data_IF_377763260795
#
_entry.id   IF_377763260795
#
_cell.length_a   1.000
_cell.length_b   1.000
_cell.length_c   1.000
_cell.angle_alpha   90.00
_cell.angle_beta   90.00
_cell.angle_gamma   90.00
#
_symmetry.space_group_name_H-M   'P 1'
#
loop_
_entity.id
_entity.type
_entity.pdbx_description
1 polymer ?
#
# COMPACT_ATOMS: atom_id res chain seq x y z
N UNK A 1 -49.82 -49.71 -18.72
CA UNK A 1 -48.71 -50.81 -19.50
C UNK A 1 -49.14 -49.88 -21.42
N UNK A 2 -48.53 -49.23 -21.93
CA UNK A 2 -46.87 -49.03 -21.87
C UNK A 2 -46.46 -47.33 -21.85
N UNK A 3 -45.28 -47.19 -21.37
CA UNK A 3 -44.05 -46.89 -21.43
C UNK A 3 -43.51 -46.80 -22.94
N UNK A 4 -42.82 -45.84 -22.99
CA UNK A 4 -41.26 -45.51 -22.87
C UNK A 4 -40.49 -44.19 -23.53
N UNK A 5 -39.85 -43.64 -22.22
CA UNK A 5 -38.57 -42.91 -22.94
C UNK A 5 -38.03 -41.97 -23.43
N UNK A 6 -37.33 -41.30 -23.19
CA UNK A 6 -36.68 -39.49 -23.35
C UNK A 6 -35.22 -39.99 -24.23
N UNK A 7 -34.84 -38.89 -24.57
CA UNK A 7 -33.38 -38.31 -24.60
C UNK A 7 -33.39 -37.05 -24.46
N UNK A 8 -32.71 -36.44 -23.87
CA UNK A 8 -31.66 -36.06 -23.14
C UNK A 8 -30.45 -34.93 -24.10
N UNK A 9 -30.91 -34.49 -24.31
CA UNK A 9 -29.67 -33.51 -25.01
C UNK A 9 -29.06 -32.70 -23.96
N UNK A 10 -27.82 -33.31 -23.42
CA UNK A 10 -26.82 -32.73 -22.83
C UNK A 10 -25.84 -31.07 -23.54
N UNK A 11 -26.46 -30.04 -22.96
CA UNK A 11 -25.73 -29.05 -23.29
C UNK A 11 -24.79 -28.82 -22.42
N UNK A 12 -23.71 -29.02 -22.70
CA UNK A 12 -22.17 -28.58 -21.90
C UNK A 12 -21.17 -28.23 -22.98
N UNK A 13 -20.53 -26.90 -22.91
CA UNK A 13 -19.44 -26.13 -23.93
C UNK A 13 -19.40 -24.60 -23.05
N UNK A 14 -19.16 -24.58 -21.66
CA UNK A 14 -18.02 -23.79 -21.86
C UNK A 14 -17.38 -22.67 -22.92
N UNK A 15 -18.39 -21.13 -22.26
CA UNK A 15 -17.61 -19.84 -22.67
C UNK A 15 -16.72 -19.82 -21.60
N UNK A 16 -15.28 -19.63 -21.77
CA UNK A 16 -14.29 -19.69 -21.08
C UNK A 16 -13.95 -18.21 -21.87
N UNK A 17 -13.80 -17.57 -20.19
CA UNK A 17 -13.01 -15.94 -20.42
C UNK A 17 -12.84 -15.14 -21.34
N UNK A 18 -12.89 -14.10 -21.27
CA UNK A 18 -12.09 -12.54 -21.38
C UNK A 18 -11.90 -11.45 -20.14
N UNK A 19 -11.92 -12.17 -19.14
CA UNK A 19 -11.43 -11.61 -18.12
C UNK A 19 -10.33 -11.05 -18.38
N UNK A 20 -10.00 -9.79 -19.44
CA UNK A 20 -8.67 -9.21 -19.63
C UNK A 20 -8.08 -8.92 -18.44
N UNK A 21 -7.01 -8.74 -18.36
CA UNK A 21 -5.88 -8.14 -17.00
C UNK A 21 -6.40 -6.92 -16.51
N UNK A 22 -6.98 -7.09 -15.22
CA UNK A 22 -7.54 -6.01 -14.75
C UNK A 22 -6.37 -5.09 -14.94
N UNK A 23 -6.91 -4.05 -15.72
CA UNK A 23 -5.60 -3.23 -15.44
C UNK A 23 -5.40 -2.41 -14.27
N UNK A 24 -4.66 -2.43 -13.59
CA UNK A 24 -4.22 -1.98 -12.61
C UNK A 24 -4.45 -0.55 -12.07
N UNK A 25 -5.74 0.33 -11.79
CA UNK A 25 -5.95 1.43 -12.19
C UNK A 25 -4.55 1.97 -11.71
N UNK A 26 -4.28 3.32 -12.38
CA UNK A 26 -3.06 3.89 -12.39
C UNK A 26 -3.16 4.00 -10.40
N UNK A 27 -2.22 3.90 -9.77
CA UNK A 27 -2.36 4.15 -7.97
C UNK A 27 -3.01 5.63 -7.80
N UNK A 28 -3.84 6.23 -7.26
CA UNK A 28 -4.11 7.46 -7.16
C UNK A 28 -3.12 8.17 -7.03
N UNK A 29 -1.91 7.86 -5.95
CA UNK A 29 -1.10 8.11 -5.62
C UNK A 29 0.14 8.32 -6.35
N UNK A 30 0.49 7.85 -8.06
CA UNK A 30 1.23 7.66 -8.68
C UNK A 30 2.72 6.73 -7.97
N UNK A 31 2.43 6.10 -7.49
CA UNK A 31 3.31 5.03 -7.10
C UNK A 31 2.80 3.69 -6.09
N UNK A 32 3.15 2.59 -6.86
CA UNK A 32 2.75 1.09 -6.20
C UNK A 32 4.27 1.06 -4.69
N UNK A 33 3.16 0.64 -3.91
CA UNK A 33 4.26 0.34 -3.21
C UNK A 33 3.99 -1.49 -2.42
N UNK A 34 4.65 -2.11 -2.39
CA UNK A 34 5.03 -3.34 -1.60
C UNK A 34 6.01 -3.90 -0.78
N UNK A 35 5.83 -4.61 0.04
CA UNK A 35 7.02 -5.00 0.98
C UNK A 35 7.70 -5.95 0.50
N UNK A 36 9.27 -6.18 0.85
CA UNK A 36 9.63 -7.33 0.38
C UNK A 36 10.92 -7.75 1.76
N UNK A 37 9.77 -9.51 2.10
CA UNK A 37 10.50 -9.76 3.45
C UNK A 37 11.42 -11.11 2.15
N UNK A 38 13.15 -10.36 2.72
CA UNK A 38 13.80 -11.67 2.09
C UNK A 38 14.12 -13.09 1.98
N UNK A 39 14.86 -13.75 1.63
CA UNK A 39 15.46 -15.28 2.61
C UNK A 39 16.25 -14.93 3.66
N UNK A 40 17.33 -13.39 3.55
CA UNK A 40 17.78 -13.26 4.31
C UNK A 40 16.90 -12.40 5.54
N UNK A 41 15.67 -12.43 5.26
CA UNK A 41 15.79 -11.60 6.91
C UNK A 41 15.25 -10.45 6.61
N UNK A 42 15.80 -9.64 5.46
CA UNK A 42 15.35 -8.42 5.48
C UNK A 42 14.54 -7.78 5.35
N UNK A 43 13.67 -6.82 5.85
CA UNK A 43 12.61 -6.40 5.76
C UNK A 43 12.89 -4.71 4.96
N UNK A 44 12.37 -4.76 3.88
CA UNK A 44 12.73 -3.75 2.31
C UNK A 44 11.20 -3.36 1.94
N UNK A 45 11.29 -2.32 1.34
CA UNK A 45 9.79 -1.77 0.71
C UNK A 45 10.75 -1.32 -0.74
N UNK A 46 9.35 -1.76 -1.24
CA UNK A 46 9.92 -1.69 -2.91
C UNK A 46 8.65 -0.75 -3.42
N UNK A 47 9.42 0.47 -4.01
CA UNK A 47 8.32 1.55 -4.66
C UNK A 47 8.47 1.71 -5.98
N UNK A 48 7.58 1.46 -6.71
CA UNK A 48 7.14 1.82 -8.04
C UNK A 48 6.49 2.60 -8.46
N UNK A 49 7.25 3.59 -9.36
CA UNK A 49 6.52 4.40 -9.98
C UNK A 49 5.22 4.30 -10.60
N UNK A 50 4.19 4.84 -11.46
CA UNK A 50 3.39 4.17 -11.80
C UNK A 50 2.83 5.66 -12.29
N UNK A 51 3.32 6.60 -12.17
CA UNK A 51 2.87 8.00 -12.89
C UNK A 51 3.67 8.38 -14.14
N UNK A 52 3.69 9.27 -14.50
CA UNK A 52 3.85 9.43 -16.15
C UNK A 52 5.10 10.04 -16.24
N UNK A 53 5.64 10.84 -15.56
CA UNK A 53 7.15 11.30 -15.22
C UNK A 53 7.88 10.80 -14.17
N UNK A 54 9.16 10.91 -14.41
CA UNK A 54 10.08 10.24 -13.31
C UNK A 54 10.14 10.79 -12.06
N UNK A 55 10.23 10.13 -10.96
CA UNK A 55 10.19 10.47 -9.70
C UNK A 55 11.43 11.10 -9.52
N UNK A 56 11.25 12.19 -9.15
CA UNK A 56 13.26 12.87 -8.84
C UNK A 56 14.11 11.89 -7.22
N UNK A 57 12.95 12.10 -6.29
CA UNK A 57 13.34 11.35 -5.40
C UNK A 57 11.83 10.60 -4.83
N UNK A 58 12.02 9.81 -4.19
CA UNK A 58 11.27 9.18 -2.88
C UNK A 58 12.01 8.72 -1.25
N UNK A 59 11.67 9.39 -0.48
CA UNK A 59 12.05 9.38 1.18
C UNK A 59 11.20 8.19 1.64
N UNK A 60 11.85 7.01 2.03
CA UNK A 60 10.99 6.04 2.66
C UNK A 60 11.61 6.16 4.13
N UNK A 61 10.52 6.10 4.96
CA UNK A 61 10.72 6.78 6.32
C UNK A 61 9.99 5.35 7.47
N UNK A 62 11.16 4.87 8.34
CA UNK A 62 10.57 3.92 9.01
C UNK A 62 11.17 4.09 10.36
N UNK A 63 10.89 2.90 11.14
CA UNK A 63 11.25 3.37 12.83
C UNK A 63 11.93 1.63 12.85
N UNK A 64 13.16 1.96 13.67
CA UNK A 64 14.05 0.44 13.79
C UNK A 64 12.88 -0.01 15.38
N UNK A 65 12.25 -0.89 15.38
CA UNK A 65 11.99 -1.47 16.74
C UNK A 65 12.77 -2.53 17.85
N UNK A 66 13.06 -2.23 19.13
CA UNK A 66 13.56 -3.28 20.15
C UNK A 66 13.01 -4.47 19.99
N UNK A 67 13.18 -5.34 21.22
CA UNK A 67 12.78 -6.70 21.30
C UNK A 67 11.65 -6.87 21.69
N UNK A 68 10.86 -5.82 22.25
CA UNK A 68 9.27 -5.59 22.81
C UNK A 68 8.55 -4.51 21.56
N UNK A 69 8.97 -4.66 20.55
CA UNK A 69 8.30 -4.53 19.74
C UNK A 69 8.09 -2.63 19.23
N UNK A 70 8.54 -2.37 20.10
CA UNK A 70 8.42 -0.53 20.83
C UNK A 70 9.86 0.33 19.50
N UNK A 71 9.21 1.67 19.52
CA UNK A 71 10.07 2.47 18.30
C UNK A 71 11.51 2.97 19.42
N UNK A 72 12.50 3.15 18.37
CA UNK A 72 13.94 3.48 19.06
C UNK A 72 14.21 4.93 18.31
N UNK A 73 14.55 4.46 17.08
CA UNK A 73 15.25 5.25 15.87
C UNK A 73 14.75 5.07 14.95
N UNK A 74 14.24 6.39 14.47
CA UNK A 74 13.84 6.87 13.48
C UNK A 74 15.11 6.44 12.03
N UNK A 75 14.48 5.87 10.86
CA UNK A 75 15.40 5.17 9.89
C UNK A 75 14.88 6.53 8.83
N UNK A 76 15.84 6.67 7.23
CA UNK A 76 15.28 7.70 6.00
C UNK A 76 16.24 6.82 5.11
N UNK A 77 15.60 6.36 3.92
CA UNK A 77 16.23 6.16 3.07
C UNK A 77 15.35 7.11 1.34
N UNK A 78 16.00 7.57 0.57
CA UNK A 78 15.80 8.12 -0.12
C UNK A 78 16.43 7.67 -1.56
N UNK A 79 15.42 7.41 -2.43
CA UNK A 79 15.44 6.93 -3.47
C UNK A 79 15.42 7.87 -4.43
N UNK A 80 16.96 8.13 -5.37
CA UNK A 80 16.12 8.70 -6.55
C UNK A 80 16.41 8.76 -7.49
N UNK A 81 15.50 9.21 -8.89
CA UNK A 81 15.51 8.40 -10.06
C UNK A 81 14.96 7.61 -10.15
N UNK A 82 13.51 7.75 -10.22
CA UNK A 82 12.47 6.06 -10.60
C UNK A 82 12.05 6.80 -11.57
N UNK A 83 12.51 6.35 -12.74
CA UNK A 83 11.45 6.28 -14.21
C UNK A 83 10.52 5.46 -14.17
N UNK A 84 9.57 6.05 -14.63
CA UNK A 84 8.22 5.38 -15.00
C UNK A 84 8.40 4.02 -15.63
N UNK A 85 7.50 3.19 -14.51
CA UNK A 85 6.87 1.76 -14.54
C UNK A 85 8.06 0.97 -14.55
N UNK A 86 9.56 2.03 -13.71
CA UNK A 86 10.35 1.15 -13.18
C UNK A 86 10.58 1.52 -11.41
N UNK A 87 11.21 0.54 -10.88
CA UNK A 87 10.77 0.05 -9.42
C UNK A 87 12.31 0.36 -8.43
N UNK A 88 12.26 1.09 -7.56
CA UNK A 88 13.58 0.93 -6.51
C UNK A 88 13.23 0.05 -4.89
N UNK A 89 14.26 -0.09 -4.71
CA UNK A 89 14.32 -0.98 -2.78
C UNK A 89 14.97 -0.57 -2.01
N UNK A 90 14.55 0.62 -1.25
CA UNK A 90 14.73 1.02 -0.06
C UNK A 90 14.77 -0.15 1.36
N UNK A 91 15.91 -0.74 2.14
CA UNK A 91 16.31 -1.58 3.02
C UNK A 91 15.85 -0.93 4.40
N UNK A 92 14.95 -0.88 5.18
CA UNK A 92 14.92 -0.83 6.10
C UNK A 92 15.23 -1.41 7.68
N UNK A 93 15.25 -2.76 7.14
CA UNK A 93 16.06 -3.72 8.40
C UNK A 93 16.92 -4.90 7.59
N UNK A 94 18.07 -4.45 8.04
CA UNK A 94 18.91 -6.46 7.77
C UNK A 94 18.33 -7.66 8.57
N UNK A 95 18.99 -8.32 8.68
CA UNK A 95 18.47 -9.84 9.08
C UNK A 95 18.10 -10.06 10.05
N UNK A 96 19.01 -9.29 11.21
CA UNK A 96 19.09 -9.39 12.66
C UNK A 96 18.38 -7.51 13.16
N UNK A 97 17.70 -7.35 12.69
CA UNK A 97 17.00 -5.52 12.67
C UNK A 97 15.63 -5.87 12.60
N UNK A 98 14.79 -5.49 13.60
CA UNK A 98 13.37 -5.17 13.23
C UNK A 98 13.13 -3.65 13.05
N UNK A 99 11.88 -3.68 12.07
CA UNK A 99 12.12 -2.18 11.54
C UNK A 99 10.36 -1.92 11.27
N UNK A 100 9.14 -0.84 11.45
CA UNK A 100 8.60 -1.08 10.83
C UNK A 100 8.43 0.42 10.22
N UNK A 101 7.67 0.44 8.94
CA UNK A 101 7.22 1.99 7.77
C UNK A 101 6.16 2.72 8.29
N UNK A 102 6.85 3.96 8.42
CA UNK A 102 5.99 5.34 9.04
C UNK A 102 5.83 5.64 7.82
N UNK A 103 5.68 6.02 6.69
CA UNK A 103 5.66 7.02 5.77
C UNK A 103 6.63 6.91 4.49
N UNK A 104 6.02 7.79 3.78
CA UNK A 104 6.73 7.88 2.12
C UNK A 104 6.24 9.24 1.37
N UNK A 105 7.24 9.88 1.38
CA UNK A 105 7.22 10.97 0.57
C UNK A 105 7.82 10.98 -0.68
N UNK A 106 7.20 11.29 -1.93
CA UNK A 106 7.41 11.54 -3.32
C UNK A 106 7.67 12.40 -3.78
N UNK A 107 9.13 12.89 -4.46
CA UNK A 107 9.18 14.22 -4.75
C UNK A 107 9.44 14.12 -6.96
N UNK A 108 9.09 15.05 -7.27
CA UNK A 108 9.14 15.32 -8.72
C UNK A 108 9.92 16.61 -8.98
N UNK A 109 10.44 16.71 -10.13
CA UNK A 109 10.92 18.04 -10.45
C UNK A 109 10.13 19.01 -11.29
N UNK A 110 9.73 20.40 -10.21
CA UNK A 110 9.13 21.33 -10.84
C UNK A 110 9.78 22.27 -11.12
N UNK A 111 9.97 22.98 -12.05
CA UNK A 111 10.14 24.00 -12.36
C UNK A 111 11.73 24.00 -12.12
N UNK A 112 12.13 22.99 -12.13
CA UNK A 112 14.14 22.61 -12.14
C UNK A 112 13.94 22.50 -10.52
N UNK A 113 12.96 22.42 -9.46
CA UNK A 113 12.91 22.52 -7.93
C UNK A 113 12.24 20.94 -7.74
N UNK A 114 13.07 20.34 -6.66
CA UNK A 114 12.64 19.11 -6.00
C UNK A 114 11.07 19.18 -5.30
N UNK A 115 10.00 19.02 -5.71
CA UNK A 115 8.72 19.69 -4.85
C UNK A 115 7.92 18.16 -4.11
N UNK A 116 8.08 18.02 -3.21
CA UNK A 116 6.69 17.17 -2.52
C UNK A 116 5.16 16.74 -3.69
N UNK A 117 5.20 15.36 -4.02
CA UNK A 117 3.96 15.67 -4.50
C UNK A 117 2.99 14.93 -3.45
N UNK A 118 3.31 13.62 -2.94
CA UNK A 118 2.11 12.82 -2.00
C UNK A 118 2.84 12.38 -0.89
N UNK A 119 2.53 12.32 0.42
CA UNK A 119 2.52 11.81 1.74
C UNK A 119 1.99 10.10 1.44
N UNK A 120 2.67 9.44 2.09
CA UNK A 120 1.92 7.85 2.25
C UNK A 120 2.21 7.45 3.58
N UNK A 121 1.12 7.18 4.35
CA UNK A 121 1.30 6.86 5.62
C UNK A 121 1.08 5.62 5.60
N UNK A 122 2.08 4.90 7.11
CA UNK A 122 1.25 3.46 6.84
C UNK A 122 1.04 3.06 8.06
N UNK A 123 -0.04 2.22 8.38
CA UNK A 123 -0.87 1.57 9.23
C UNK A 123 -1.55 0.70 9.50
N UNK A 124 -2.26 -0.09 10.50
CA UNK A 124 -2.68 -1.03 10.17
C UNK A 124 -4.58 -0.79 10.56
N UNK A 125 -5.62 -1.65 9.91
CA UNK A 125 -7.03 -1.59 10.22
C UNK A 125 -6.94 -1.95 11.55
N UNK A 126 -7.47 -1.05 12.63
CA UNK A 126 -7.88 -1.18 13.87
C UNK A 126 -9.38 -1.03 13.80
N UNK A 127 -10.51 -2.62 14.82
CA UNK A 127 -11.41 -2.40 15.33
C UNK A 127 -12.67 -2.61 13.92
N UNK A 128 -13.43 -3.45 13.82
CA UNK A 128 -14.09 -3.78 13.07
C UNK A 128 -15.42 -4.81 14.25
N UNK A 129 -16.06 -3.62 14.31
CA UNK A 129 -17.57 -4.07 15.27
C UNK A 129 -18.60 -4.81 14.25
N UNK A 130 -19.23 -5.68 14.17
CA UNK A 130 -20.11 -6.07 13.42
C UNK A 130 -21.69 -5.19 13.83
N UNK A 131 -21.91 -4.10 12.64
CA UNK A 131 -22.97 -3.29 13.44
C UNK A 131 -22.71 -1.78 13.41
N UNK A 132 -21.26 -1.15 13.60
CA UNK A 132 -21.24 0.04 13.53
C UNK A 132 -20.82 0.69 12.11
N UNK A 133 -21.33 2.27 12.08
CA UNK A 133 -21.40 2.82 10.63
C UNK A 133 -20.05 3.06 10.09
N UNK A 134 -18.86 3.10 11.64
CA UNK A 134 -17.56 3.59 11.43
C UNK A 134 -16.94 1.93 11.36
N UNK A 135 -16.75 1.52 9.50
CA UNK A 135 -16.52 0.36 8.69
C UNK A 135 -15.20 -0.02 9.53
N UNK A 136 -13.83 0.89 9.39
CA UNK A 136 -12.90 0.95 9.70
C UNK A 136 -12.19 1.89 10.52
N UNK A 137 -11.02 1.76 11.43
CA UNK A 137 -10.60 2.86 12.10
C UNK A 137 -8.71 2.14 11.33
N UNK A 138 -8.03 3.22 11.75
CA UNK A 138 -6.19 2.96 11.41
C UNK A 138 -5.62 2.78 12.71
N UNK A 139 -5.09 1.89 13.13
CA UNK A 139 -3.69 2.32 14.16
C UNK A 139 -2.77 2.57 13.22
N UNK A 140 -1.80 3.27 13.90
CA UNK A 140 -0.72 3.42 13.31
C UNK A 140 0.18 1.92 13.37
N UNK A 141 1.35 1.94 13.20
CA UNK A 141 2.30 0.43 13.02
C UNK A 141 3.14 0.88 13.74
N UNK A 142 2.42 0.43 15.52
CA UNK A 142 3.04 0.78 16.68
C UNK A 142 3.95 2.12 17.17
N UNK A 143 3.92 2.93 16.29
CA UNK A 143 4.91 4.33 16.57
C UNK A 143 4.55 5.29 17.69
N UNK A 144 2.92 5.94 17.53
CA UNK A 144 2.74 6.95 17.41
C UNK A 144 1.22 7.91 17.87
N UNK A 145 0.65 6.13 18.85
CA UNK A 145 -0.61 6.58 19.64
C UNK A 145 -1.54 7.33 18.78
N UNK A 146 -1.63 7.93 17.59
CA UNK A 146 -3.23 8.29 17.00
C UNK A 146 -4.05 7.69 16.35
N UNK A 147 -5.19 7.75 16.13
CA UNK A 147 -6.43 6.86 15.55
C UNK A 147 -6.90 7.35 14.72
N UNK A 148 -7.17 7.06 13.51
CA UNK A 148 -7.75 7.58 12.23
C UNK A 148 -9.13 6.84 11.81
N UNK A 149 -10.09 6.95 12.27
CA UNK A 149 -11.33 6.78 11.49
C UNK A 149 -11.65 7.08 10.56
N UNK A 150 -11.91 5.65 9.30
CA UNK A 150 -12.60 6.28 7.92
C UNK A 150 -13.28 5.26 8.10
N UNK A 151 -14.35 5.75 6.86
CA UNK A 151 -15.55 5.53 6.35
C UNK A 151 -16.08 5.76 5.03
N UNK A 152 -15.93 4.94 4.04
CA UNK A 152 -16.82 5.35 3.21
C UNK A 152 -17.62 4.23 2.17
N UNK A 153 -18.50 4.15 1.57
CA UNK A 153 -19.46 2.92 1.46
C UNK A 153 -18.76 2.22 0.06
N UNK A 154 -17.45 2.71 -0.76
CA UNK A 154 -16.82 2.01 -1.28
C UNK A 154 -15.06 1.72 -1.22
N UNK A 155 -15.35 1.74 0.19
CA UNK A 155 -13.67 1.11 1.05
C UNK A 155 -13.47 0.15 0.35
N UNK A 156 -12.05 -0.60 -0.08
CA UNK A 156 -11.61 -2.24 -0.03
C UNK A 156 -11.97 -3.11 0.80
N UNK A 157 -12.15 -3.93 0.66
CA UNK A 157 -12.69 -4.88 1.65
C UNK A 157 -11.67 -5.12 2.36
N UNK A 158 -11.21 -4.65 3.58
CA UNK A 158 -9.83 -4.63 4.41
C UNK A 158 -10.31 -5.60 5.47
N UNK A 159 -9.40 -6.57 5.82
CA UNK A 159 -9.63 -7.59 7.41
C UNK A 159 -8.83 -5.89 8.51
N UNK A 160 -9.06 -6.44 9.74
CA UNK A 160 -8.79 -6.24 10.73
C UNK A 160 -7.53 -6.96 10.81
N UNK A 161 -6.46 -6.21 11.79
CA UNK A 161 -4.75 -6.10 11.60
C UNK A 161 -4.14 -6.11 10.17
N UNK A 162 -4.71 -5.82 8.82
CA UNK A 162 -4.57 -6.06 7.72
C UNK A 162 -3.07 -4.25 7.71
N UNK A 163 -2.44 -4.58 7.42
CA UNK A 163 -1.51 -3.56 6.93
C UNK A 163 -1.74 -2.19 5.50
N UNK A 164 -1.70 -1.26 5.58
CA UNK A 164 -2.24 -0.37 4.73
C UNK A 164 -1.85 0.90 4.20
N UNK A 165 -1.74 1.56 2.86
CA UNK A 165 -1.52 3.05 2.80
C UNK A 165 -2.51 3.87 3.25
N UNK A 166 -1.96 4.83 3.61
CA UNK A 166 -2.95 6.00 3.20
C UNK A 166 -1.98 7.17 2.68
N UNK A 167 -2.91 7.45 1.27
CA UNK A 167 -2.11 8.55 0.12
C UNK A 167 -2.93 9.66 0.76
N UNK A 168 -2.37 10.97 0.69
CA UNK A 168 -2.29 12.20 0.71
C UNK A 168 -1.53 13.22 -0.25
N UNK A 169 -2.68 13.43 -0.85
CA UNK A 169 -1.32 14.69 -1.79
C UNK A 169 -1.12 15.86 -0.56
N UNK A 170 0.50 16.28 -1.03
CA UNK A 170 1.27 17.34 0.26
C UNK A 170 0.50 18.76 -0.41
N UNK A 171 0.07 18.90 1.20
CA UNK A 171 0.20 20.47 1.04
C UNK A 171 0.79 21.47 0.81
N UNK A 172 0.61 22.54 0.16
CA UNK A 172 1.71 23.98 -0.16
C UNK A 172 2.00 24.25 0.89
N UNK A 173 1.88 23.96 2.22
CA UNK A 173 2.47 24.05 3.43
C UNK A 173 4.11 24.13 3.43
N UNK A 174 4.72 24.87 4.18
CA UNK A 174 6.22 25.13 3.79
C UNK A 174 6.77 23.31 4.69
N UNK A 175 5.96 23.15 5.17
CA UNK A 175 6.32 21.53 6.29
C UNK A 175 5.37 20.50 5.87
N UNK A 176 6.47 18.74 5.50
CA UNK A 176 5.82 18.02 5.44
C UNK A 176 5.04 17.16 6.76
N UNK A 177 3.84 16.53 6.30
CA UNK A 177 3.20 16.31 7.73
C UNK A 177 3.80 14.83 8.49
N UNK A 178 4.34 15.13 9.49
CA UNK A 178 4.51 13.44 10.23
C UNK A 178 3.59 12.46 10.86
N UNK A 179 2.42 12.56 10.46
CA UNK A 179 1.08 12.19 10.84
C UNK A 179 0.00 12.00 9.93
N UNK A 180 -0.96 10.99 9.60
CA UNK A 180 -2.17 11.39 9.20
C UNK A 180 -2.87 12.40 9.84
N UNK A 181 -3.52 13.04 9.45
CA UNK A 181 -4.77 14.21 10.10
C UNK A 181 -5.84 13.77 10.59
N UNK A 182 -5.96 13.82 11.79
CA UNK A 182 -7.69 13.46 12.03
C UNK A 182 -8.76 14.09 11.32
N UNK A 183 -9.73 13.41 10.78
CA UNK A 183 -10.66 14.18 10.21
C UNK A 183 -10.81 14.42 8.55
N UNK A 184 -9.33 14.29 8.03
CA UNK A 184 -9.17 14.21 6.94
C UNK A 184 -8.93 12.77 5.93
N UNK A 185 -9.81 12.66 5.09
CA UNK A 185 -9.94 11.52 4.03
C UNK A 185 -9.05 11.72 3.51
N UNK A 186 -7.93 10.22 3.34
CA UNK A 186 -7.27 10.15 2.29
C UNK A 186 -7.94 9.81 0.82
N UNK A 187 -6.56 10.29 0.06
CA UNK A 187 -6.64 10.11 -1.24
C UNK A 187 -7.38 8.77 -2.12
N UNK A 188 -6.54 7.35 -1.30
CA UNK A 188 -6.49 6.54 -1.40
C UNK A 188 -6.31 5.43 -0.28
N UNK A 189 -6.95 4.69 -0.06
CA UNK A 189 -6.28 3.32 1.32
C UNK A 189 -6.12 1.85 -0.01
N UNK A 190 -5.00 1.95 0.31
CA UNK A 190 -4.18 0.68 -0.35
C UNK A 190 -3.81 -0.55 0.36
N UNK A 191 -3.75 -1.77 0.12
CA UNK A 191 -3.41 -2.90 1.38
C UNK A 191 -1.85 -2.74 0.62
N UNK A 192 -1.13 -2.94 2.13
CA UNK A 192 0.53 -2.93 1.75
C UNK A 192 0.37 -4.44 1.99
N UNK A 193 0.49 -5.26 0.72
CA UNK A 193 0.89 -6.73 0.54
C UNK A 193 2.36 -6.82 -0.05
N UNK A 194 3.13 -8.26 -0.01
CA UNK A 194 4.35 -8.62 -0.46
C UNK A 194 4.56 -8.19 -1.94
N UNK A 195 5.59 -8.15 -2.49
CA UNK A 195 5.66 -7.67 -3.79
C UNK A 195 5.60 -9.30 -4.15
N UNK A 196 5.07 -9.25 -5.48
CA UNK A 196 5.09 -10.56 -6.63
C UNK A 196 6.45 -10.94 -6.58
N UNK A 197 6.82 -11.99 -6.44
CA UNK A 197 8.25 -12.86 -7.19
C UNK A 197 8.07 -12.57 -8.36
N UNK A 198 9.10 -12.37 -9.20
CA UNK A 198 9.76 -12.59 -10.40
C UNK A 198 9.19 -14.06 -10.70
N UNK A 199 8.11 -14.50 -11.82
CA UNK A 199 8.04 -15.60 -11.95
C UNK A 199 6.86 -16.30 -11.80
N UNK A 200 5.71 -15.85 -10.92
CA UNK A 200 4.75 -16.48 -10.48
C UNK A 200 3.39 -15.92 -11.19
N UNK A 201 3.13 -15.70 -12.28
CA UNK A 201 1.87 -15.64 -12.80
C UNK A 201 0.99 -16.33 -12.50
N UNK A 202 -0.18 -15.45 -11.69
CA UNK A 202 -1.63 -16.16 -11.17
C UNK A 202 -2.29 -16.91 -11.94
#
# INVERSE_FOLDING_TARGET
MPTRTVPALTLSLAALLSAGPAQASPSASGVEVCTVTGTSGQYSVRVRNTGEATLARVDVMGVRLDTAGQATDTLTVSLTDIPHSKYKTAILARHEESAALDRIVTYAVVDGTETPQQELFAGKVAHVTHGTTLQYTLAPLAVRGWTVAYGSATSPKLETGAAVLLSYPVRGAKKLATRPEAGRTPTAVTPLVPCREPGKTS
#
